data_IF_044841200975
#
_entry.id   IF_044841200975
#
_cell.length_a   1.000
_cell.length_b   1.000
_cell.length_c   1.000
_cell.angle_alpha   90.00
_cell.angle_beta   90.00
_cell.angle_gamma   90.00
#
_symmetry.space_group_name_H-M   'P 1'
#
loop_
_entity.id
_entity.type
_entity.pdbx_description
1 polymer ?
#
# COMPACT_ATOMS: atom_id res chain seq x y z
N UNK A 1 -36.15 -28.26 11.39
CA UNK A 1 -34.61 -29.25 10.76
C UNK A 1 -34.73 -28.61 9.53
N UNK A 2 -34.39 -27.50 9.17
CA UNK A 2 -33.22 -27.03 8.81
C UNK A 2 -33.05 -25.52 7.96
N UNK A 3 -32.04 -25.19 9.20
CA UNK A 3 -31.99 -23.75 8.50
C UNK A 3 -31.12 -23.54 7.70
N UNK A 4 -30.89 -22.52 6.44
CA UNK A 4 -30.44 -21.68 6.09
C UNK A 4 -29.24 -22.50 5.91
N UNK A 5 -28.38 -23.00 5.04
CA UNK A 5 -27.33 -23.08 4.71
C UNK A 5 -26.72 -21.95 3.61
N UNK A 6 -25.55 -21.54 5.03
CA UNK A 6 -24.82 -20.59 4.69
C UNK A 6 -24.09 -20.36 3.58
N UNK A 7 -24.72 -18.83 2.43
CA UNK A 7 -23.92 -18.33 1.82
C UNK A 7 -22.75 -17.83 1.96
N UNK A 8 -21.84 -18.52 1.97
CA UNK A 8 -20.35 -18.51 1.77
C UNK A 8 -20.05 -18.09 0.34
N UNK A 9 -20.52 -16.84 -0.18
CA UNK A 9 -19.90 -15.96 -1.37
C UNK A 9 -18.42 -16.22 -0.65
N UNK A 10 -17.37 -16.71 -1.69
CA UNK A 10 -15.97 -16.60 -1.84
C UNK A 10 -15.93 -15.02 -1.82
N UNK A 11 -15.49 -14.14 -0.87
CA UNK A 11 -15.59 -12.87 -0.52
C UNK A 11 -14.43 -12.52 -1.70
N UNK A 12 -14.91 -12.30 -2.97
CA UNK A 12 -13.59 -11.50 -4.15
C UNK A 12 -13.28 -10.52 -3.53
N UNK A 13 -11.91 -10.39 -3.52
CA UNK A 13 -11.23 -9.20 -3.44
C UNK A 13 -11.24 -8.50 -4.57
N UNK A 14 -11.70 -7.16 -4.48
CA UNK A 14 -11.35 -5.99 -5.31
C UNK A 14 -9.69 -6.61 -6.19
N UNK A 15 -9.44 -6.88 -7.28
CA UNK A 15 -8.45 -7.27 -7.79
C UNK A 15 -8.64 -8.50 -8.59
N UNK A 16 -9.31 -9.64 -8.92
CA UNK A 16 -9.11 -10.68 -9.17
C UNK A 16 -8.89 -10.88 -11.15
N UNK A 17 -9.74 -10.18 -11.60
CA UNK A 17 -9.78 -9.75 -12.97
C UNK A 17 -9.31 -8.50 -13.14
N UNK A 18 -8.02 -8.38 -14.35
CA UNK A 18 -7.79 -6.43 -14.82
C UNK A 18 -7.48 -6.72 -16.23
N UNK A 19 -8.07 -7.88 -16.77
CA UNK A 19 -8.13 -7.88 -18.43
C UNK A 19 -8.90 -6.51 -19.12
N UNK A 20 -9.76 -6.09 -18.20
CA UNK A 20 -10.37 -5.36 -18.65
C UNK A 20 -9.59 -3.59 -18.79
N UNK A 21 -8.40 -3.81 -17.51
CA UNK A 21 -7.50 -2.65 -17.21
C UNK A 21 -6.63 -2.76 -18.51
N UNK A 22 -5.61 -4.32 -18.29
CA UNK A 22 -4.78 -3.84 -19.83
C UNK A 22 -5.57 -3.95 -21.05
N UNK A 23 -6.54 -4.18 -21.35
CA UNK A 23 -7.53 -3.87 -22.85
C UNK A 23 -7.97 -2.50 -22.69
N UNK A 24 -7.87 -1.38 -21.53
CA UNK A 24 -8.05 -0.45 -21.65
C UNK A 24 -6.85 0.69 -21.88
N UNK A 25 -5.46 -0.14 -21.37
CA UNK A 25 -4.09 0.52 -22.00
C UNK A 25 -3.80 0.06 -23.21
N UNK A 26 -4.02 -1.12 -23.92
CA UNK A 26 -3.35 -1.25 -24.91
C UNK A 26 -4.46 -0.33 -25.90
N UNK A 27 -5.30 -0.06 -26.03
CA UNK A 27 -6.89 0.85 -27.03
C UNK A 27 -5.81 1.96 -26.85
N UNK A 28 -4.99 2.98 -25.91
CA UNK A 28 -4.35 4.14 -26.05
C UNK A 28 -2.38 3.65 -26.41
N UNK A 29 -2.76 2.65 -26.72
CA UNK A 29 -0.86 2.08 -27.06
C UNK A 29 -0.27 2.12 -25.80
N UNK A 30 -0.46 1.49 -24.76
CA UNK A 30 0.30 2.06 -23.41
C UNK A 30 0.95 0.65 -22.85
N UNK A 31 1.82 0.31 -22.06
CA UNK A 31 2.47 -0.99 -21.95
C UNK A 31 1.63 -1.35 -20.87
N UNK A 32 1.29 -2.47 -20.77
CA UNK A 32 0.67 -3.73 -20.01
C UNK A 32 1.54 -4.39 -19.30
N UNK A 33 3.01 -4.93 -19.67
CA UNK A 33 3.64 -5.40 -19.21
C UNK A 33 4.09 -5.27 -17.61
N UNK A 34 4.29 -5.43 -16.77
CA UNK A 34 4.69 -5.03 -15.26
C UNK A 34 4.06 -3.94 -14.93
N UNK A 35 3.10 -3.41 -14.97
CA UNK A 35 1.71 -2.47 -15.05
C UNK A 35 1.37 -3.12 -13.64
N UNK A 36 0.53 -4.21 -13.69
CA UNK A 36 0.33 -4.73 -12.46
C UNK A 36 0.50 -6.01 -12.21
N UNK A 37 0.71 -6.14 -10.97
CA UNK A 37 1.54 -7.69 -10.42
C UNK A 37 0.62 -9.13 -11.15
N UNK A 38 1.06 -10.03 -11.69
CA UNK A 38 0.63 -11.56 -11.88
C UNK A 38 -0.42 -11.66 -10.84
N UNK A 39 -1.07 -12.63 -11.73
CA UNK A 39 -2.04 -13.28 -10.47
C UNK A 39 -1.45 -14.20 -9.75
N UNK A 40 -0.49 -14.67 -9.89
CA UNK A 40 0.52 -15.70 -8.76
C UNK A 40 0.72 -14.36 -7.79
N UNK A 41 1.85 -12.97 -7.98
CA UNK A 41 1.84 -12.46 -7.14
C UNK A 41 0.99 -11.71 -6.03
N UNK A 42 -0.12 -11.81 -7.09
CA UNK A 42 -1.52 -10.72 -6.11
C UNK A 42 -1.95 -12.27 -4.74
N UNK A 43 -1.92 -13.04 -5.34
CA UNK A 43 -2.34 -14.56 -4.25
C UNK A 43 -1.33 -14.60 -2.93
N UNK A 44 0.09 -14.71 -3.16
CA UNK A 44 0.74 -14.79 -2.53
C UNK A 44 0.84 -13.31 -1.59
N UNK A 45 0.17 -12.07 -2.26
CA UNK A 45 0.16 -11.26 -1.22
C UNK A 45 -1.15 -11.14 -0.34
N UNK A 46 -1.94 -11.36 -1.06
CA UNK A 46 -3.57 -11.88 -0.35
C UNK A 46 -3.12 -12.54 0.96
N UNK A 47 -2.17 -13.60 1.13
CA UNK A 47 -2.30 -14.29 2.25
C UNK A 47 -1.27 -13.83 3.08
N UNK A 48 -0.21 -13.19 2.64
CA UNK A 48 0.98 -12.46 3.26
C UNK A 48 0.40 -11.23 4.22
N UNK A 49 -0.49 -10.12 3.33
CA UNK A 49 -0.95 -8.94 3.90
C UNK A 49 -1.41 -8.86 5.23
N UNK A 50 -2.88 -10.07 4.99
CA UNK A 50 -3.36 -9.72 6.43
C UNK A 50 -2.48 -10.48 7.74
N UNK A 51 -1.59 -11.36 7.73
CA UNK A 51 -0.37 -11.53 8.80
C UNK A 51 0.54 -10.70 9.02
N UNK A 52 0.68 -9.55 8.14
CA UNK A 52 1.68 -8.48 8.61
C UNK A 52 1.02 -7.73 9.29
N UNK A 53 -0.25 -7.29 9.14
CA UNK A 53 -0.73 -6.16 9.28
C UNK A 53 -1.39 -6.82 11.03
N UNK A 54 -2.12 -8.13 11.23
CA UNK A 54 -2.37 -8.73 12.37
C UNK A 54 -1.21 -8.41 13.43
N UNK A 55 0.19 -8.87 12.64
CA UNK A 55 1.39 -8.98 13.87
C UNK A 55 1.65 -7.57 14.34
N UNK A 56 0.91 -6.00 13.58
CA UNK A 56 1.50 -4.96 14.39
C UNK A 56 0.67 -4.51 15.42
N UNK A 57 1.53 -3.67 16.13
CA UNK A 57 0.53 -3.18 17.19
C UNK A 57 -0.03 -2.06 17.09
N UNK A 58 -1.22 -2.15 17.40
CA UNK A 58 -2.64 -0.85 17.06
C UNK A 58 -2.60 0.18 17.70
N UNK A 59 -1.43 0.76 18.49
CA UNK A 59 -0.53 2.14 17.84
C UNK A 59 -0.40 2.73 16.83
N UNK A 60 0.58 1.91 15.96
CA UNK A 60 0.89 2.17 14.88
C UNK A 60 -0.02 2.07 13.65
N UNK A 61 -1.60 1.59 14.13
CA UNK A 61 -2.72 1.12 13.27
C UNK A 61 -3.21 2.87 13.04
N UNK A 62 -3.62 3.02 14.21
CA UNK A 62 -4.82 4.31 14.43
C UNK A 62 -4.55 4.99 13.53
N UNK A 63 -3.44 5.69 13.16
CA UNK A 63 -3.53 7.38 12.71
C UNK A 63 -2.48 7.27 10.85
N UNK A 64 -1.89 5.80 10.97
CA UNK A 64 -0.96 5.12 9.77
C UNK A 64 -2.04 5.41 8.52
N UNK A 65 -2.42 6.92 7.91
CA UNK A 65 -2.79 6.72 6.51
C UNK A 65 -1.99 6.42 5.57
N UNK A 66 -0.62 6.58 5.31
CA UNK A 66 -0.05 6.03 4.34
C UNK A 66 0.09 4.52 4.00
N UNK A 67 0.46 3.95 5.47
CA UNK A 67 -0.17 2.34 5.58
C UNK A 67 -0.97 2.05 4.78
N UNK A 68 -2.48 2.61 5.12
CA UNK A 68 -3.87 2.57 4.43
C UNK A 68 -3.53 2.56 2.99
N UNK A 69 -2.80 3.64 2.43
CA UNK A 69 -2.51 3.61 0.97
C UNK A 69 -1.73 2.62 0.38
N UNK A 70 -0.46 2.21 1.10
CA UNK A 70 -0.01 1.49 1.12
C UNK A 70 -0.62 -0.30 0.80
N UNK A 71 -1.34 -0.68 2.05
CA UNK A 71 -2.27 -1.68 2.03
C UNK A 71 -3.37 -1.55 1.13
N UNK A 72 -4.07 -0.50 0.35
CA UNK A 72 -4.74 -0.42 -0.84
C UNK A 72 -4.10 -0.84 -1.67
N UNK A 73 -2.80 -0.35 -2.34
CA UNK A 73 -2.13 -0.34 -3.68
C UNK A 73 -1.87 -2.13 -3.76
N UNK A 74 -1.09 -2.68 -2.22
CA UNK A 74 -0.44 -3.75 -2.31
C UNK A 74 -1.59 -4.88 -2.69
N UNK A 75 -2.93 -4.88 -1.88
CA UNK A 75 -3.85 -6.05 -2.17
C UNK A 75 -4.62 -5.91 -3.54
N UNK A 76 -4.45 -4.70 -4.79
CA UNK A 76 -4.68 -4.90 -5.93
C UNK A 76 -3.81 -5.11 -6.68
N UNK A 77 -2.12 -5.39 -6.58
CA UNK A 77 -1.23 -5.40 -7.23
C UNK A 77 -0.62 -4.52 -7.83
N UNK A 78 -0.55 -2.89 -7.24
CA UNK A 78 0.13 -2.05 -7.85
C UNK A 78 0.97 -1.98 -6.19
N UNK A 79 1.89 -2.59 -7.06
CA UNK A 79 3.19 -2.61 -6.08
C UNK A 79 3.94 -1.29 -6.04
N UNK A 80 4.54 -0.85 -6.99
CA UNK A 80 5.36 0.56 -7.54
C UNK A 80 4.27 1.42 -6.58
N UNK A 81 3.18 1.60 -6.82
CA UNK A 81 2.52 2.70 -6.09
C UNK A 81 2.74 2.54 -4.41
N UNK A 82 2.27 1.48 -4.23
CA UNK A 82 2.04 1.38 -2.88
C UNK A 82 3.78 1.51 -2.60
N UNK A 83 4.96 1.27 -2.93
CA UNK A 83 6.43 1.56 -2.28
C UNK A 83 6.33 3.01 -2.44
N UNK A 84 5.50 3.93 -3.03
CA UNK A 84 5.46 5.19 -2.96
C UNK A 84 4.91 5.95 -2.06
N UNK A 85 3.90 4.89 -1.58
CA UNK A 85 2.63 6.09 -0.35
C UNK A 85 4.16 5.71 1.26
N UNK A 86 4.59 4.49 1.15
CA UNK A 86 5.55 4.45 2.06
C UNK A 86 7.01 5.64 2.31
N UNK A 87 7.39 5.75 0.43
CA UNK A 87 8.85 6.59 0.68
C UNK A 87 8.06 7.83 0.92
N UNK A 88 6.94 8.72 0.49
CA UNK A 88 6.33 9.95 0.48
C UNK A 88 6.55 10.00 2.49
N UNK A 89 5.98 8.85 2.91
CA UNK A 89 5.90 9.24 4.74
C UNK A 89 6.89 9.74 5.20
N UNK A 90 8.11 8.42 5.25
CA UNK A 90 9.40 8.66 4.77
C UNK A 90 9.70 10.09 4.76
N UNK A 91 9.59 10.46 3.97
CA UNK A 91 10.43 11.97 3.42
C UNK A 91 9.83 12.78 3.94
N UNK A 92 8.55 12.77 4.15
CA UNK A 92 7.70 13.86 5.18
C UNK A 92 8.22 14.06 6.69
N UNK A 93 8.39 12.64 7.21
CA UNK A 93 9.57 12.81 8.16
C UNK A 93 10.36 12.97 8.09
N UNK A 94 11.15 12.79 7.49
CA UNK A 94 12.67 13.00 7.46
C UNK A 94 12.41 14.64 6.88
N UNK A 95 11.76 15.36 6.45
CA UNK A 95 11.71 17.08 6.30
C UNK A 95 10.99 17.49 7.80
N UNK A 96 10.51 17.01 8.18
CA UNK A 96 9.86 17.44 9.30
C UNK A 96 11.05 17.32 10.67
N UNK A 97 11.35 16.53 10.71
CA UNK A 97 12.91 16.44 11.36
C UNK A 97 13.91 17.15 11.12
N UNK A 98 14.03 17.75 9.62
CA UNK A 98 15.18 18.54 9.25
C UNK A 98 14.72 20.56 9.67
N UNK A 99 13.23 20.48 9.66
CA UNK A 99 12.83 22.33 10.17
C UNK A 99 13.25 22.04 11.59
N UNK A 100 12.71 21.03 12.33
CA UNK A 100 12.67 20.92 13.76
C UNK A 100 14.66 21.42 14.47
N UNK A 101 15.19 20.45 13.71
CA UNK A 101 16.72 20.65 14.23
C UNK A 101 17.51 21.11 13.79
N UNK A 102 17.27 21.67 12.25
CA UNK A 102 17.82 22.42 11.45
C UNK A 102 18.26 23.46 12.15
N UNK A 103 16.96 24.64 12.57
CA UNK A 103 17.85 25.63 13.16
C UNK A 103 18.23 25.41 14.77
N UNK A 104 18.38 24.68 15.39
CA UNK A 104 18.95 24.41 16.34
C UNK A 104 20.47 24.28 15.86
N UNK A 105 20.60 22.95 14.55
CA UNK A 105 22.39 23.22 14.82
C UNK A 105 22.43 24.03 14.05
N UNK A 106 21.90 25.04 13.40
CA UNK A 106 22.80 26.53 12.88
C UNK A 106 22.74 27.84 14.12
N UNK A 107 21.70 27.62 14.81
CA UNK A 107 22.40 28.70 16.27
C UNK A 107 23.49 28.27 16.80
N UNK A 108 23.36 26.82 17.40
CA UNK A 108 24.39 26.26 17.81
C UNK A 108 25.75 26.27 17.30
N UNK A 109 25.71 26.43 15.64
CA UNK A 109 27.20 26.61 14.69
C UNK A 109 27.59 28.03 14.82
N UNK A 110 26.26 29.05 15.13
CA UNK A 110 26.43 30.32 14.88
C UNK A 110 27.31 30.93 16.78
N UNK A 111 26.76 30.36 17.77
CA UNK A 111 27.08 31.01 19.03
C UNK A 111 28.89 30.22 19.16
N UNK A 112 29.05 29.19 18.40
CA UNK A 112 30.27 28.60 18.60
C UNK A 112 31.45 29.32 18.03
#
# INVERSE_FOLDING_TARGET
MTNDLTNTSPQYLPGDSFIGFEKYLEQYGLPTENVIASESERKMMHTMLPSILENMPQEYKTNARYLSKFVAGAAIGLYDASLNFVWNEVMIKIYQKIIHYGVEIFFNSAVS
#
